data_IF_769381020732
#
_entry.id   IF_769381020732
#
_cell.length_a   1.000
_cell.length_b   1.000
_cell.length_c   1.000
_cell.angle_alpha   90.00
_cell.angle_beta   90.00
_cell.angle_gamma   90.00
#
_symmetry.space_group_name_H-M   'P 1'
#
loop_
_entity.id
_entity.type
_entity.pdbx_description
1 polymer ?
#
# COMPACT_ATOMS: atom_id res chain seq x y z
N UNK A 1 -12.35 -1.76 -5.47
CA UNK A 1 -12.18 -2.31 -3.93
C UNK A 1 -13.11 -3.44 -4.08
N UNK A 2 -12.43 -4.47 -5.27
CA UNK A 2 -13.08 -5.84 -5.14
C UNK A 2 -11.57 -6.68 -5.36
N UNK A 3 -12.14 -7.97 -5.67
CA UNK A 3 -11.18 -9.15 -6.02
C UNK A 3 -10.27 -8.81 -7.18
N UNK A 4 -8.35 -9.54 -6.95
CA UNK A 4 -8.43 -9.04 -7.85
C UNK A 4 -8.27 -9.47 -9.37
N UNK A 5 -8.50 -10.59 -9.15
CA UNK A 5 -9.02 -11.79 -10.07
C UNK A 5 -10.13 -11.01 -11.10
N UNK A 6 -11.04 -10.31 -10.60
CA UNK A 6 -12.04 -9.60 -11.68
C UNK A 6 -11.34 -9.29 -12.89
N UNK A 7 -9.96 -8.05 -12.06
CA UNK A 7 -9.80 -7.63 -13.31
C UNK A 7 -8.50 -8.43 -14.27
N UNK A 8 -7.61 -9.26 -13.34
CA UNK A 8 -7.64 -10.18 -14.60
C UNK A 8 -8.31 -10.88 -15.73
N UNK A 9 -9.15 -11.31 -15.69
CA UNK A 9 -10.59 -12.07 -15.98
C UNK A 9 -11.02 -10.76 -17.26
N UNK A 10 -11.11 -9.40 -17.00
CA UNK A 10 -11.58 -8.29 -17.82
C UNK A 10 -10.54 -7.99 -18.68
N UNK A 11 -9.31 -7.72 -18.47
CA UNK A 11 -8.13 -7.75 -19.35
C UNK A 11 -7.98 -8.84 -20.00
N UNK A 12 -7.65 -9.91 -19.62
CA UNK A 12 -6.93 -10.87 -20.33
C UNK A 12 -6.62 -10.71 -22.01
N UNK A 13 -7.64 -9.98 -22.61
CA UNK A 13 -7.62 -9.66 -23.88
C UNK A 13 -6.95 -8.56 -24.49
N UNK A 14 -6.27 -7.71 -23.33
CA UNK A 14 -6.03 -6.45 -23.66
C UNK A 14 -4.40 -6.54 -24.12
N UNK A 15 -4.14 -6.03 -24.92
CA UNK A 15 -2.58 -5.43 -24.93
C UNK A 15 -2.10 -4.93 -23.77
N UNK A 16 -0.85 -5.41 -23.31
CA UNK A 16 -0.10 -5.42 -22.24
C UNK A 16 -0.60 -5.93 -20.36
N UNK A 17 -1.49 -6.48 -20.57
CA UNK A 17 -2.51 -7.21 -19.61
C UNK A 17 -1.26 -8.22 -18.57
N UNK A 18 -0.22 -8.76 -19.38
CA UNK A 18 0.91 -9.44 -18.23
C UNK A 18 1.59 -8.41 -17.16
N UNK A 19 1.64 -7.56 -17.15
CA UNK A 19 2.23 -6.37 -16.29
C UNK A 19 1.22 -5.89 -15.98
N UNK A 20 0.39 -6.11 -15.80
CA UNK A 20 -0.86 -5.52 -14.58
C UNK A 20 -0.97 -6.47 -13.72
N UNK A 21 -0.20 -5.62 -12.53
CA UNK A 21 -0.38 -5.88 -11.31
C UNK A 21 -1.48 -5.44 -10.29
N UNK A 22 -2.49 -6.62 -10.22
CA UNK A 22 -3.61 -6.30 -9.50
C UNK A 22 -3.62 -6.30 -7.78
N UNK A 23 -3.94 -5.26 -7.22
CA UNK A 23 -4.31 -5.65 -5.47
C UNK A 23 -5.44 -5.39 -5.00
N UNK A 24 -6.28 -6.44 -4.28
CA UNK A 24 -7.54 -6.20 -4.02
C UNK A 24 -8.41 -6.73 -2.38
N UNK A 25 -8.90 -6.63 -2.07
CA UNK A 25 -9.39 -7.06 -1.13
C UNK A 25 -8.92 -8.62 -1.06
N UNK A 26 -8.31 -9.15 0.76
CA UNK A 26 -8.21 -10.21 0.55
C UNK A 26 -9.19 -11.15 1.86
N UNK A 27 -10.15 -10.57 2.00
CA UNK A 27 -11.12 -10.87 3.03
C UNK A 27 -10.91 -10.99 4.54
N UNK A 28 -9.25 -10.19 4.75
CA UNK A 28 -8.92 -9.58 6.32
C UNK A 28 -9.13 -8.76 6.47
N UNK A 29 -9.82 -9.07 7.92
CA UNK A 29 -10.27 -8.03 8.75
C UNK A 29 -11.50 -8.15 9.97
N UNK A 30 -10.86 -7.16 11.03
CA UNK A 30 -11.20 -7.27 12.14
C UNK A 30 -11.53 -6.27 12.68
N UNK A 31 -12.20 -5.77 13.82
CA UNK A 31 -12.37 -4.22 14.55
C UNK A 31 -10.86 -3.75 14.79
N UNK A 32 -9.99 -2.88 13.84
CA UNK A 32 -9.46 -1.85 13.86
C UNK A 32 -9.22 -1.14 13.39
N UNK A 33 -8.13 -0.09 13.37
CA UNK A 33 -8.10 1.12 12.77
C UNK A 33 -8.20 1.09 10.87
N UNK A 34 -8.85 2.47 10.42
CA UNK A 34 -9.08 2.45 8.93
C UNK A 34 -7.61 2.04 8.38
N UNK A 35 -6.60 2.45 8.52
CA UNK A 35 -5.26 1.73 8.21
C UNK A 35 -4.77 0.96 8.10
N UNK A 36 -5.13 0.06 9.46
CA UNK A 36 -4.65 -1.32 9.63
C UNK A 36 -5.66 -2.45 8.41
N UNK A 37 -7.02 -1.64 8.30
CA UNK A 37 -7.78 -2.53 7.67
C UNK A 37 -7.43 -2.66 6.03
N UNK A 38 -6.35 -1.93 5.37
CA UNK A 38 -5.65 -1.77 4.42
C UNK A 38 -4.52 -2.37 4.18
N UNK A 39 -3.71 -1.83 5.63
CA UNK A 39 -2.39 -3.32 5.79
C UNK A 39 -2.54 -4.04 5.98
N UNK A 40 -3.86 -4.94 6.30
CA UNK A 40 -3.96 -5.97 6.17
C UNK A 40 -4.05 -6.73 5.20
N UNK A 41 -4.59 -6.04 3.72
CA UNK A 41 -5.09 -6.54 2.72
C UNK A 41 -3.34 -6.41 1.88
N UNK A 42 -2.25 -5.85 2.19
CA UNK A 42 -1.53 -5.23 1.44
C UNK A 42 -1.82 -4.11 0.60
N UNK A 43 -2.49 -3.05 0.62
CA UNK A 43 -3.42 -1.95 0.16
C UNK A 43 -2.91 -0.77 0.32
N UNK A 44 -2.20 -0.68 1.24
CA UNK A 44 -1.68 0.35 2.17
C UNK A 44 -0.29 0.84 1.37
N UNK A 45 0.00 2.32 1.50
CA UNK A 45 1.30 2.93 0.85
C UNK A 45 2.26 2.58 0.85
N UNK A 46 2.68 1.60 2.02
CA UNK A 46 4.59 1.18 1.96
C UNK A 46 4.43 0.01 1.50
N UNK A 47 3.20 -1.33 1.46
CA UNK A 47 3.00 -2.36 0.33
C UNK A 47 2.66 -2.17 -0.80
N UNK A 48 2.66 -1.06 -1.77
CA UNK A 48 2.54 -0.55 -2.76
C UNK A 48 3.68 -0.23 -3.20
N UNK A 49 4.82 0.56 -2.43
CA UNK A 49 5.96 1.17 -2.53
C UNK A 49 7.10 -0.01 -2.80
N UNK A 50 6.97 -0.90 -1.73
CA UNK A 50 7.61 -2.26 -1.95
C UNK A 50 6.88 -3.10 -3.29
N UNK A 51 6.12 -2.91 -3.59
CA UNK A 51 5.46 -3.30 -5.12
C UNK A 51 5.72 -3.07 -6.55
N UNK A 52 6.36 -1.66 -5.89
CA UNK A 52 6.88 -0.86 -7.27
C UNK A 52 8.76 -1.13 -7.26
N UNK A 53 9.29 -1.33 -5.93
CA UNK A 53 10.57 -1.48 -5.68
C UNK A 53 11.01 -2.85 -6.68
N UNK A 54 9.84 -3.68 -6.28
CA UNK A 54 10.28 -5.64 -6.58
C UNK A 54 9.87 -5.39 -8.19
N UNK A 55 9.49 -4.72 -9.00
CA UNK A 55 8.65 -4.81 -10.43
C UNK A 55 9.67 -3.75 -11.44
N UNK A 56 10.13 -2.94 -10.68
CA UNK A 56 11.00 -2.32 -11.96
C UNK A 56 12.04 -2.34 -11.74
N UNK A 57 12.98 -3.35 -12.78
CA UNK A 57 14.11 -3.80 -12.50
C UNK A 57 15.36 -2.42 -12.19
N UNK A 58 15.33 -1.53 -12.86
CA UNK A 58 16.43 -0.75 -12.62
C UNK A 58 16.28 0.05 -11.40
N UNK A 59 15.20 -0.52 -9.96
CA UNK A 59 14.97 0.04 -8.90
C UNK A 59 15.83 -0.86 -8.08
N UNK A 60 15.97 -2.19 -8.11
CA UNK A 60 16.48 -3.15 -7.44
C UNK A 60 17.17 -2.79 -6.28
N UNK A 61 18.75 -3.06 -6.42
CA UNK A 61 19.88 -2.89 -5.34
C UNK A 61 19.75 -1.54 -4.95
N UNK A 62 19.25 0.02 -5.48
CA UNK A 62 19.33 1.38 -5.29
C UNK A 62 18.14 1.47 -4.62
N UNK A 63 17.45 1.22 -4.13
CA UNK A 63 16.11 0.94 -3.51
C UNK A 63 15.67 0.31 -2.77
N UNK A 64 16.75 -0.68 -2.47
CA UNK A 64 16.79 -1.47 -1.17
C UNK A 64 16.78 -1.20 0.30
N UNK A 65 16.67 0.62 0.16
CA UNK A 65 16.73 1.33 1.59
C UNK A 65 15.35 2.10 1.63
N UNK A 66 15.31 1.96 0.53
CA UNK A 66 12.98 1.99 0.84
C UNK A 66 12.48 0.90 1.02
N UNK A 67 13.02 0.02 0.25
CA UNK A 67 11.89 -1.26 0.75
C UNK A 67 12.66 -1.24 2.44
N UNK A 68 13.05 -1.47 2.52
CA UNK A 68 13.49 -1.84 4.17
C UNK A 68 13.28 -0.44 4.99
N UNK A 69 13.46 0.82 4.82
CA UNK A 69 12.26 1.68 4.93
C UNK A 69 11.02 1.42 5.30
N UNK A 70 10.13 0.86 4.18
CA UNK A 70 9.00 0.46 4.50
C UNK A 70 8.26 -0.78 5.02
N UNK A 71 9.20 -1.41 5.31
CA UNK A 71 9.18 -2.49 6.68
C UNK A 71 9.23 -1.90 7.94
N UNK A 72 10.30 -1.42 7.86
CA UNK A 72 10.40 -0.55 9.35
C UNK A 72 8.97 0.15 9.50
N UNK A 73 8.18 1.08 8.97
CA UNK A 73 7.18 1.60 8.51
C UNK A 73 6.18 0.75 9.48
N UNK A 74 6.22 -0.15 8.69
CA UNK A 74 4.87 -1.30 8.91
C UNK A 74 4.75 -1.70 10.53
N UNK A 75 6.01 -2.11 10.85
CA UNK A 75 6.38 -2.54 12.52
C UNK A 75 6.42 -1.27 12.97
N UNK A 76 6.78 -0.34 13.02
CA UNK A 76 6.03 0.71 13.40
C UNK A 76 4.76 1.53 13.90
N UNK A 77 4.12 1.05 13.07
CA UNK A 77 2.47 1.14 12.24
C UNK A 77 1.47 -0.43 13.54
N UNK A 78 2.02 -0.84 13.30
CA UNK A 78 1.46 -2.46 14.24
C UNK A 78 2.10 -1.95 15.68
N UNK A 79 3.06 -1.83 16.08
CA UNK A 79 3.46 -1.03 17.76
C UNK A 79 1.90 0.37 17.95
N UNK A 80 2.43 0.93 17.35
CA UNK A 80 1.52 2.22 17.65
C UNK A 80 0.56 2.21 17.71
N UNK A 81 -0.68 1.31 16.56
CA UNK A 81 -1.99 1.18 16.62
C UNK A 81 -2.63 0.11 17.97
N UNK A 82 -1.32 -0.54 18.33
CA UNK A 82 -1.35 -1.27 19.55
C UNK A 82 -1.68 -0.52 21.04
N UNK A 83 -1.00 0.21 20.94
CA UNK A 83 -0.45 1.30 21.68
C UNK A 83 -1.17 2.49 21.98
N UNK A 84 -1.62 3.70 21.04
CA UNK A 84 -2.58 4.19 20.65
C UNK A 84 -4.24 4.29 20.11
N UNK A 85 -4.64 2.81 19.59
CA UNK A 85 -5.95 2.63 19.20
C UNK A 85 -6.23 3.22 18.32
N UNK A 86 -5.60 4.18 17.51
CA UNK A 86 -5.21 5.16 16.26
C UNK A 86 -4.47 4.93 15.15
N UNK A 87 -4.43 5.38 14.04
CA UNK A 87 -3.45 5.60 13.09
C UNK A 87 -2.77 6.44 13.63
N UNK A 88 -1.30 6.12 12.72
CA UNK A 88 -0.23 7.47 12.88
C UNK A 88 -0.43 8.60 12.48
N UNK A 89 0.04 9.52 13.32
CA UNK A 89 -0.17 11.22 12.68
C UNK A 89 0.52 11.14 11.38
N UNK A 90 1.54 10.41 10.92
CA UNK A 90 1.77 11.05 9.53
C UNK A 90 0.93 9.62 8.36
N UNK A 91 0.32 9.20 8.90
CA UNK A 91 -0.96 8.54 7.99
C UNK A 91 -2.60 9.59 7.91
N UNK A 92 -2.89 9.80 9.07
CA UNK A 92 -3.90 10.58 9.55
C UNK A 92 -3.62 12.21 8.82
N UNK A 93 -2.37 12.68 9.10
CA UNK A 93 -2.02 14.10 8.80
C UNK A 93 -1.79 14.00 7.63
N UNK A 94 -1.13 13.33 6.55
CA UNK A 94 -0.98 13.27 5.65
C UNK A 94 -1.96 14.27 4.74
N UNK A 95 -1.22 14.46 3.72
CA UNK A 95 -1.72 15.71 2.67
C UNK A 95 -1.18 15.62 0.85
N UNK A 96 -1.73 15.52 0.27
CA UNK A 96 -1.18 15.74 -1.11
C UNK A 96 -0.37 17.10 -1.51
N UNK A 97 1.48 17.13 -1.50
CA UNK A 97 1.92 18.36 -1.64
C UNK A 97 1.22 19.30 -2.92
N UNK A 98 0.63 19.78 -2.81
CA UNK A 98 0.19 21.29 -4.05
C UNK A 98 -1.62 21.16 -3.49
N UNK A 99 -2.29 20.66 -2.43
CA UNK A 99 -3.44 21.00 -1.90
C UNK A 99 -3.54 21.87 -1.26
N UNK A 100 -2.42 23.01 -1.18
CA UNK A 100 -2.41 24.13 -0.28
C UNK A 100 -2.21 25.34 -1.10
N UNK A 101 -2.86 25.77 -2.35
CA UNK A 101 -3.36 26.68 -2.83
C UNK A 101 -4.81 26.99 -2.47
N UNK A 102 -5.24 28.19 -2.11
CA UNK A 102 -6.39 28.87 -1.83
C UNK A 102 -6.91 28.89 -0.28
N UNK A 103 -7.12 29.98 0.51
CA UNK A 103 -7.01 30.72 1.43
C UNK A 103 -6.39 31.96 1.65
#
# INVERSE_FOLDING_TARGET
HGYPWLIHRLTYRRTNHRNLHVRGYKEEGTTTTPFDMVVLNDLDRFHLVQDVVDRVPQLGARAAYVKQGMRDRLIQHKHYIAEHGHDMPEIRDWRWPGSQQDS
#
